data_IF_083782825941
#
_entry.id   IF_083782825941
#
_cell.length_a   1.000
_cell.length_b   1.000
_cell.length_c   1.000
_cell.angle_alpha   90.00
_cell.angle_beta   90.00
_cell.angle_gamma   90.00
#
_symmetry.space_group_name_H-M   'P 1'
#
loop_
_entity.id
_entity.type
_entity.pdbx_description
1 polymer ?
#
# COMPACT_ATOMS: atom_id res chain seq x y z
N UNK A 1 -2.21 -15.59 31.73
CA UNK A 1 -2.47 -14.33 31.29
C UNK A 1 -0.74 -14.08 30.03
N UNK A 2 -0.16 -14.72 30.21
CA UNK A 2 1.11 -14.54 28.92
C UNK A 2 1.06 -15.32 27.65
N UNK A 3 -0.11 -16.33 27.78
CA UNK A 3 -0.20 -17.33 26.53
C UNK A 3 -1.44 -16.87 25.20
N UNK A 4 -1.77 -15.48 25.94
CA UNK A 4 -3.07 -15.49 24.84
C UNK A 4 -3.08 -14.21 24.08
N UNK A 5 -1.99 -13.07 24.75
CA UNK A 5 -1.19 -11.92 24.37
C UNK A 5 -0.63 -12.74 22.75
N UNK A 6 -0.19 -14.02 23.05
CA UNK A 6 1.02 -14.73 21.78
C UNK A 6 -0.14 -14.80 21.00
N UNK A 7 -1.21 -15.41 20.77
CA UNK A 7 -2.55 -16.09 20.17
C UNK A 7 -2.89 -14.71 19.18
N UNK A 8 -2.87 -13.61 19.45
CA UNK A 8 -4.11 -12.21 18.42
C UNK A 8 -2.35 -12.02 17.74
N UNK A 9 -1.59 -11.39 18.48
CA UNK A 9 -0.30 -11.30 17.53
C UNK A 9 -0.11 -12.89 16.57
N UNK A 10 -0.35 -13.55 17.10
CA UNK A 10 -0.07 -14.97 16.12
C UNK A 10 -1.07 -15.17 14.93
N UNK A 11 -2.14 -14.36 15.24
CA UNK A 11 -3.29 -14.24 14.29
C UNK A 11 -3.13 -13.13 13.16
N UNK A 12 -3.02 -12.43 13.50
CA UNK A 12 -2.51 -11.11 12.91
C UNK A 12 -0.79 -11.21 12.24
N UNK A 13 -0.27 -11.98 12.71
CA UNK A 13 1.30 -12.72 12.30
C UNK A 13 1.00 -13.99 11.19
N UNK A 14 0.12 -14.94 11.55
CA UNK A 14 -0.84 -15.74 10.39
C UNK A 14 -1.18 -15.47 9.01
N UNK A 15 -2.32 -13.95 9.22
CA UNK A 15 -2.51 -13.37 8.06
C UNK A 15 -0.93 -12.55 7.27
N UNK A 16 0.03 -12.36 7.66
CA UNK A 16 0.70 -11.30 6.85
C UNK A 16 2.09 -12.56 7.12
N UNK A 17 1.81 -13.65 7.49
CA UNK A 17 2.74 -15.00 6.90
C UNK A 17 2.16 -15.37 5.96
N UNK A 18 0.81 -15.26 5.56
CA UNK A 18 -0.12 -16.63 4.03
C UNK A 18 -0.17 -15.47 2.90
N UNK A 19 0.08 -13.92 3.28
CA UNK A 19 -0.12 -12.83 2.24
C UNK A 19 1.67 -13.08 1.41
N UNK A 20 1.93 -13.01 0.51
CA UNK A 20 3.41 -12.62 0.18
C UNK A 20 3.29 -11.27 0.48
N UNK A 21 4.78 -11.11 1.13
CA UNK A 21 5.36 -9.88 1.35
C UNK A 21 4.88 -9.13 -0.03
N UNK A 22 4.37 -7.90 0.57
CA UNK A 22 3.85 -6.81 -0.58
C UNK A 22 4.15 -5.64 -0.31
N UNK A 23 5.63 -5.12 -1.50
CA UNK A 23 5.64 -3.67 -1.12
C UNK A 23 5.33 -2.55 -1.79
N UNK A 24 4.83 -2.01 -0.84
CA UNK A 24 3.24 -0.88 -1.59
C UNK A 24 4.05 0.64 -1.87
N UNK A 25 3.25 0.95 -2.22
CA UNK A 25 3.29 2.67 -1.95
C UNK A 25 2.95 3.40 -1.16
N UNK A 26 3.39 4.35 -0.35
CA UNK A 26 3.11 4.90 1.00
C UNK A 26 1.60 5.05 0.88
N UNK A 27 0.74 4.95 -0.39
CA UNK A 27 -0.92 5.42 -0.33
C UNK A 27 -1.22 4.56 -1.31
N UNK A 28 -2.87 4.27 -0.44
CA UNK A 28 -3.56 4.03 -1.69
C UNK A 28 -4.46 4.66 -2.39
N UNK A 29 -4.34 4.53 -3.59
CA UNK A 29 -5.28 5.60 -4.32
C UNK A 29 -6.89 4.83 -4.77
N UNK A 30 -7.60 6.11 -5.42
CA UNK A 30 -8.99 6.07 -5.60
C UNK A 30 -9.31 5.14 -7.02
N UNK A 31 -10.43 4.73 -6.86
CA UNK A 31 -11.29 3.49 -7.91
C UNK A 31 -12.04 4.44 -9.28
N UNK A 32 -11.67 3.68 -10.25
CA UNK A 32 -12.21 3.88 -11.45
C UNK A 32 -14.04 3.01 -11.52
N UNK A 33 -15.15 3.34 -11.78
CA UNK A 33 -16.00 3.56 -12.19
C UNK A 33 -16.66 1.58 -11.98
N UNK A 34 -15.73 0.86 -12.49
CA UNK A 34 -15.16 -0.69 -12.46
C UNK A 34 -14.32 -1.22 -11.59
N UNK A 35 -13.91 -0.58 -10.80
CA UNK A 35 -12.58 -0.79 -9.93
C UNK A 35 -11.31 -1.72 -10.39
N UNK A 36 -11.05 -1.11 -11.73
CA UNK A 36 -10.37 -1.46 -12.17
C UNK A 36 -8.67 -0.25 -12.01
N UNK A 37 -7.84 -0.69 -11.95
CA UNK A 37 -6.63 0.73 -12.04
C UNK A 37 -6.52 0.78 -13.40
N UNK A 38 -7.08 -0.11 -13.88
CA UNK A 38 -6.53 -0.09 -16.00
C UNK A 38 -7.45 -0.23 -16.90
N UNK A 39 -7.58 0.37 -17.72
CA UNK A 39 -8.59 -0.03 -18.80
C UNK A 39 -7.84 -0.02 -20.08
N UNK A 40 -8.47 -1.13 -20.78
CA UNK A 40 -7.82 -0.94 -22.32
C UNK A 40 -9.06 -0.67 -23.48
N UNK A 41 -8.66 0.33 -24.00
CA UNK A 41 -9.76 0.87 -25.05
C UNK A 41 -9.17 0.36 -26.47
N UNK A 42 -9.83 -0.99 -26.96
CA UNK A 42 -9.83 -0.75 -27.72
C UNK A 42 -10.92 -0.07 -29.12
N UNK A 43 -10.16 0.71 -29.62
CA UNK A 43 -10.87 1.79 -30.68
C UNK A 43 -11.46 0.44 -31.58
N UNK A 44 -12.61 0.29 -31.59
CA UNK A 44 -13.87 -0.11 -32.37
C UNK A 44 -13.34 -1.52 -33.03
N UNK A 45 -13.69 -2.56 -33.27
CA UNK A 45 -13.52 -4.24 -33.73
C UNK A 45 -13.12 -3.86 -34.99
N UNK A 46 -11.96 -3.76 -35.50
CA UNK A 46 -11.71 -3.85 -37.02
C UNK A 46 -10.73 -2.45 -37.45
N UNK A 47 -10.78 -1.31 -36.72
CA UNK A 47 -9.84 -0.19 -37.11
C UNK A 47 -8.55 -0.62 -36.52
N UNK A 48 -7.75 -0.75 -37.25
CA UNK A 48 -6.16 -1.03 -37.28
C UNK A 48 -5.68 0.33 -37.06
N UNK A 49 -6.13 1.28 -37.55
CA UNK A 49 -5.50 2.64 -37.75
C UNK A 49 -5.11 3.39 -36.73
N UNK A 50 -5.51 2.99 -35.63
CA UNK A 50 -5.17 3.97 -34.32
C UNK A 50 -4.42 3.07 -33.42
N UNK A 51 -3.34 3.53 -32.46
CA UNK A 51 -2.96 2.99 -31.53
C UNK A 51 -3.82 2.02 -30.71
N UNK A 52 -3.26 0.83 -30.28
CA UNK A 52 -3.37 -0.11 -28.58
C UNK A 52 -3.60 1.59 -27.56
N UNK A 53 -4.82 1.75 -27.45
CA UNK A 53 -4.23 3.02 -25.90
C UNK A 53 -5.07 2.36 -24.31
N UNK A 54 -4.41 2.09 -23.66
CA UNK A 54 -4.17 1.32 -22.26
C UNK A 54 -3.72 2.43 -21.10
N UNK A 55 -4.76 2.68 -20.88
CA UNK A 55 -5.00 3.76 -19.44
C UNK A 55 -4.81 3.35 -18.33
N UNK A 56 -3.82 3.45 -16.91
CA UNK A 56 -3.14 3.23 -15.67
C UNK A 56 -3.72 4.78 -15.16
N UNK A 57 -4.59 4.50 -14.70
CA UNK A 57 -5.48 5.83 -13.57
C UNK A 57 -5.65 5.33 -12.32
N UNK A 58 -5.23 3.58 -12.16
CA UNK A 58 -5.28 3.99 -10.60
C UNK A 58 -4.36 3.28 -10.01
N UNK A 59 -3.92 2.44 -8.72
CA UNK A 59 -3.24 2.08 -7.82
C UNK A 59 -2.60 0.73 -8.55
N UNK A 60 -1.68 0.52 -9.15
CA UNK A 60 -0.70 -0.53 -9.93
C UNK A 60 -0.61 -1.61 -8.71
N UNK A 61 -1.56 -2.70 -8.93
CA UNK A 61 -1.91 -3.75 -8.18
C UNK A 61 -2.58 -3.77 -6.54
N UNK A 62 -3.58 -2.48 -6.73
CA UNK A 62 -4.70 -2.60 -5.42
C UNK A 62 -6.12 -3.17 -5.70
N UNK A 63 -6.45 -3.80 -5.35
CA UNK A 63 -8.33 -4.58 -5.63
C UNK A 63 -8.63 -5.20 -6.60
N UNK A 64 -7.96 -6.17 -6.35
CA UNK A 64 -8.09 -7.95 -7.33
C UNK A 64 -8.27 -7.64 -8.61
N UNK A 65 -7.08 -6.49 -9.06
CA UNK A 65 -6.86 -7.23 -10.55
C UNK A 65 -5.29 -7.01 -10.28
N UNK A 66 -4.12 -8.05 -10.79
CA UNK A 66 -3.31 -8.12 -10.62
C UNK A 66 -2.62 -7.83 -11.90
N UNK A 67 -1.47 -7.62 -11.78
CA UNK A 67 -0.42 -7.92 -13.05
C UNK A 67 -0.55 -9.15 -14.29
N UNK A 68 -0.95 -10.21 -13.57
CA UNK A 68 -0.80 -11.36 -14.59
C UNK A 68 -2.25 -10.96 -14.92
N UNK A 69 -3.25 -10.64 -14.69
CA UNK A 69 -4.32 -10.36 -15.10
C UNK A 69 -4.80 -8.85 -16.03
N UNK A 70 -3.65 -7.98 -15.89
CA UNK A 70 -3.58 -7.04 -17.06
C UNK A 70 -2.89 -7.34 -18.50
N UNK A 71 -1.14 -8.05 -18.22
CA UNK A 71 -0.45 -8.43 -18.96
C UNK A 71 -1.41 -9.69 -19.93
N UNK A 72 -2.41 -10.60 -18.92
CA UNK A 72 -3.58 -11.66 -19.82
C UNK A 72 -4.04 -10.85 -21.04
N UNK A 73 -4.99 -9.48 -20.58
CA UNK A 73 -5.66 -8.58 -20.93
C UNK A 73 -4.85 -7.96 -22.23
N UNK A 74 -3.85 -7.37 -21.90
CA UNK A 74 -2.60 -6.86 -22.70
C UNK A 74 -2.46 -7.70 -24.09
N UNK A 75 -2.47 -8.65 -24.07
CA UNK A 75 -1.45 -10.00 -24.70
C UNK A 75 -3.35 -10.54 -25.43
N UNK A 76 -4.35 -9.96 -24.97
CA UNK A 76 -5.65 -10.44 -25.96
C UNK A 76 -5.65 -9.47 -26.75
N UNK A 77 -5.50 -8.06 -26.65
CA UNK A 77 -6.08 -7.24 -27.00
C UNK A 77 -4.91 -6.71 -27.95
N UNK A 78 -3.39 -7.33 -27.93
CA UNK A 78 -2.41 -7.09 -28.55
C UNK A 78 -2.58 -7.96 -30.03
N UNK A 79 -2.94 -6.98 -31.19
CA UNK A 79 -2.31 -7.74 -32.81
C UNK A 79 -1.35 -7.96 -32.77
N UNK A 80 -0.22 -7.86 -32.08
CA UNK A 80 1.03 -7.80 -32.64
C UNK A 80 1.59 -6.68 -33.35
N UNK A 81 1.11 -5.63 -34.08
CA UNK A 81 1.54 -4.87 -34.80
C UNK A 81 1.24 -3.39 -34.47
N UNK A 82 0.02 -2.89 -34.26
CA UNK A 82 -0.04 -1.63 -34.62
C UNK A 82 0.56 -0.95 -32.90
N UNK A 83 0.62 0.37 -32.86
CA UNK A 83 1.42 0.72 -31.98
C UNK A 83 0.27 0.98 -30.68
N UNK A 84 0.90 0.69 -29.26
CA UNK A 84 0.62 0.78 -28.22
C UNK A 84 0.73 1.88 -27.13
N UNK A 85 0.04 2.50 -26.86
CA UNK A 85 -0.14 4.23 -25.58
C UNK A 85 -0.28 3.55 -25.06
N UNK A 86 0.14 3.71 -23.61
CA UNK A 86 0.18 3.59 -21.97
C UNK A 86 -0.15 5.10 -21.66
N UNK A 87 -1.16 5.39 -21.36
CA UNK A 87 -1.47 6.59 -20.81
C UNK A 87 -1.55 6.40 -19.47
N UNK A 88 -0.87 7.28 -18.61
CA UNK A 88 -0.85 7.12 -17.13
C UNK A 88 -0.60 8.60 -16.50
N UNK A 89 -1.95 8.11 -15.22
CA UNK A 89 -2.24 8.99 -14.39
C UNK A 89 -2.06 8.07 -13.09
N UNK A 90 -1.17 7.70 -12.53
CA UNK A 90 -1.08 6.70 -11.02
C UNK A 90 -0.21 7.93 -9.84
N UNK A 91 -0.87 7.26 -9.06
CA UNK A 91 -0.04 7.53 -7.98
C UNK A 91 1.13 6.10 -7.72
N UNK A 92 1.26 5.39 -8.24
CA UNK A 92 2.15 4.07 -8.02
C UNK A 92 1.30 2.49 -7.52
N UNK A 93 2.08 1.78 -6.64
CA UNK A 93 1.23 0.33 -6.08
C UNK A 93 2.72 -0.06 -5.92
N UNK A 94 2.46 -1.92 -6.31
CA UNK A 94 3.18 -2.58 -5.37
C UNK A 94 3.82 -2.75 -6.68
N UNK A 95 5.25 -2.86 -6.32
CA UNK A 95 6.69 -3.09 -6.59
C UNK A 95 6.79 -4.07 -7.77
N UNK A 96 6.72 -5.03 -7.46
CA UNK A 96 6.53 -6.32 -7.86
C UNK A 96 5.49 -6.25 -9.55
N UNK A 97 4.28 -6.35 -9.10
CA UNK A 97 3.52 -5.91 -10.25
C UNK A 97 4.16 -4.49 -11.21
N UNK A 98 4.64 -3.37 -10.81
CA UNK A 98 5.62 -2.39 -11.21
C UNK A 98 6.37 -3.12 -12.57
N UNK A 99 7.36 -3.89 -11.91
CA UNK A 99 8.36 -4.61 -12.60
C UNK A 99 7.97 -5.40 -13.51
N UNK A 100 6.86 -6.00 -13.27
CA UNK A 100 6.67 -7.14 -14.02
C UNK A 100 5.74 -6.49 -15.42
N UNK A 101 5.59 -5.16 -15.32
CA UNK A 101 4.88 -4.71 -16.26
C UNK A 101 5.59 -3.63 -16.91
N UNK A 102 6.49 -3.39 -16.20
CA UNK A 102 7.76 -2.62 -17.01
C UNK A 102 8.39 -3.83 -18.05
N UNK A 103 8.93 -4.92 -17.68
CA UNK A 103 9.42 -6.15 -18.03
C UNK A 103 8.58 -6.16 -19.32
N UNK A 104 6.94 -6.38 -19.42
CA UNK A 104 6.26 -6.85 -20.36
C UNK A 104 6.24 -5.55 -21.75
N UNK A 105 6.12 -4.49 -21.28
CA UNK A 105 6.62 -3.23 -22.06
C UNK A 105 7.83 -3.48 -22.95
N UNK A 106 8.76 -3.72 -22.07
CA UNK A 106 9.62 -3.79 -22.91
C UNK A 106 10.40 -4.90 -23.91
N UNK A 107 9.57 -5.53 -23.67
CA UNK A 107 9.24 -6.96 -24.69
C UNK A 107 8.70 -6.58 -26.28
N UNK A 108 7.94 -5.51 -25.93
CA UNK A 108 7.66 -5.42 -27.28
C UNK A 108 7.82 -4.12 -27.88
N UNK A 109 9.30 -4.19 -27.04
CA UNK A 109 9.80 -2.53 -28.17
C UNK A 109 8.97 -1.21 -28.56
N UNK A 110 9.95 -1.30 -29.82
CA UNK A 110 9.55 0.39 -30.32
C UNK A 110 7.91 0.39 -30.35
N UNK A 111 7.28 -0.37 -30.17
CA UNK A 111 5.65 -0.25 -30.30
C UNK A 111 5.06 0.43 -28.93
N UNK A 112 5.83 0.56 -27.67
CA UNK A 112 4.89 0.59 -26.80
C UNK A 112 5.62 2.42 -26.84
N UNK A 113 4.89 3.56 -26.53
CA UNK A 113 4.77 4.69 -26.25
C UNK A 113 3.99 5.26 -24.37
N UNK A 114 4.80 5.15 -23.57
CA UNK A 114 4.58 5.76 -22.14
C UNK A 114 4.24 7.40 -22.81
N UNK A 115 2.67 7.83 -22.24
CA UNK A 115 2.77 8.72 -21.92
C UNK A 115 1.86 9.43 -20.67
N UNK A 116 2.79 10.03 -19.63
CA UNK A 116 2.44 10.73 -18.74
C UNK A 116 1.64 12.08 -18.75
N UNK A 117 0.10 11.67 -18.74
CA UNK A 117 -0.74 12.84 -18.59
C UNK A 117 -1.10 13.59 -17.63
N UNK A 118 -0.67 12.99 -16.44
CA UNK A 118 -0.76 13.63 -14.70
C UNK A 118 0.57 13.60 -14.08
N UNK A 119 0.18 12.13 -13.27
CA UNK A 119 1.47 11.42 -12.55
C UNK A 119 1.78 10.29 -13.15
N UNK A 120 2.97 10.17 -13.12
CA UNK A 120 3.46 8.86 -12.88
C UNK A 120 4.89 8.97 -11.61
N UNK A 121 3.98 8.45 -10.23
CA UNK A 121 4.86 8.75 -9.45
C UNK A 121 5.26 7.11 -8.59
N UNK A 122 6.08 6.93 -8.43
CA UNK A 122 6.58 5.42 -7.35
C UNK A 122 6.71 4.09 -8.76
N UNK A 123 6.19 3.48 -8.69
CA UNK A 123 5.76 1.99 -9.67
C UNK A 123 5.02 2.75 -10.66
N UNK A 124 4.62 3.51 -10.89
CA UNK A 124 4.22 4.16 -12.33
C UNK A 124 5.32 4.80 -12.55
N UNK A 125 6.25 5.11 -12.48
CA UNK A 125 7.46 5.77 -13.29
C UNK A 125 8.15 4.67 -13.41
N UNK A 126 8.36 3.22 -12.72
CA UNK A 126 8.84 2.45 -13.10
C UNK A 126 8.32 1.76 -14.75
N UNK A 127 7.10 1.98 -14.74
CA UNK A 127 6.25 1.27 -15.61
C UNK A 127 5.87 2.06 -16.84
N UNK A 128 6.06 3.57 -16.47
CA UNK A 128 6.76 4.65 -17.77
C UNK A 128 8.38 3.88 -18.57
N UNK A 129 9.08 3.74 -17.78
CA UNK A 129 10.59 3.36 -18.09
C UNK A 129 10.93 1.95 -18.87
N UNK A 130 9.52 1.27 -18.89
CA UNK A 130 9.31 0.33 -19.59
C UNK A 130 9.20 0.19 -21.08
N UNK A 131 8.81 1.46 -21.09
CA UNK A 131 8.01 1.86 -22.97
C UNK A 131 9.74 2.07 -23.40
N UNK A 132 9.49 1.76 -24.91
CA UNK A 132 10.18 2.36 -26.05
C UNK A 132 10.94 3.93 -25.79
N UNK A 133 9.85 4.35 -25.92
CA UNK A 133 9.66 5.78 -26.20
C UNK A 133 8.65 6.35 -24.77
N UNK A 134 9.24 7.15 -24.56
CA UNK A 134 8.19 8.67 -22.97
C UNK A 134 7.46 9.47 -23.10
N UNK A 135 6.72 10.20 -23.28
CA UNK A 135 6.35 11.55 -23.63
C UNK A 135 5.48 11.73 -22.10
N UNK A 136 5.82 12.92 -22.15
CA UNK A 136 5.24 13.64 -20.44
C UNK A 136 4.43 15.37 -20.82
N UNK A 137 3.59 15.20 -20.25
CA UNK A 137 2.82 16.38 -20.81
C UNK A 137 2.97 17.52 -19.78
N UNK A 138 3.24 18.79 -20.14
CA UNK A 138 4.12 19.87 -19.58
C UNK A 138 3.75 19.78 -17.65
N UNK A 139 2.49 20.13 -18.05
CA UNK A 139 1.85 20.11 -16.27
C UNK A 139 1.95 18.62 -15.29
N UNK A 140 2.40 17.50 -16.08
CA UNK A 140 2.53 16.12 -15.37
C UNK A 140 3.47 16.48 -14.45
N UNK A 141 3.54 15.48 -13.38
CA UNK A 141 5.04 14.73 -12.43
C UNK A 141 5.51 13.71 -12.71
N UNK A 142 6.71 13.81 -12.82
CA UNK A 142 7.15 12.41 -12.16
C UNK A 142 8.16 11.94 -11.03
N UNK A 143 7.45 11.09 -10.37
CA UNK A 143 8.43 11.12 -8.48
C UNK A 143 8.90 9.53 -8.69
N UNK A 144 10.24 9.58 -7.94
CA UNK A 144 10.94 8.56 -7.46
C UNK A 144 11.04 8.48 -5.86
N UNK A 145 11.05 7.22 -5.49
CA UNK A 145 11.31 7.29 -3.99
C UNK A 145 11.66 5.57 -3.32
N UNK A 146 12.33 5.81 -2.89
CA UNK A 146 12.60 4.29 -1.38
C UNK A 146 11.42 3.16 -1.83
N UNK A 147 11.59 2.05 -1.81
CA UNK A 147 10.64 1.28 -1.51
C UNK A 147 9.41 1.52 0.19
N UNK A 148 8.54 1.18 0.09
CA UNK A 148 7.58 1.17 1.87
C UNK A 148 6.74 0.14 1.72
N UNK A 149 7.03 -0.44 2.95
CA UNK A 149 5.97 -1.72 3.15
C UNK A 149 5.40 -1.01 5.04
N UNK A 150 5.19 -1.96 5.22
CA UNK A 150 3.88 -2.45 6.54
C UNK A 150 4.52 -3.60 7.03
N UNK A 151 5.25 -3.49 8.34
CA UNK A 151 5.66 -4.64 8.53
C UNK A 151 5.51 -4.98 10.10
N UNK A 152 5.12 -6.32 10.53
CA UNK A 152 5.25 -6.99 12.09
C UNK A 152 6.03 -8.34 12.59
N UNK A 153 6.51 -7.77 13.28
CA UNK A 153 7.55 -9.15 13.93
C UNK A 153 8.57 -8.42 14.47
N UNK A 154 9.49 -9.61 14.77
CA UNK A 154 10.75 -9.66 15.90
C UNK A 154 11.65 -8.90 15.04
N UNK A 155 12.87 -8.54 15.81
CA UNK A 155 13.64 -7.37 15.36
C UNK A 155 14.72 -8.44 14.34
N UNK A 156 15.15 -9.68 14.41
CA UNK A 156 15.55 -10.79 12.98
C UNK A 156 14.44 -10.38 11.99
N UNK A 157 12.88 -10.58 11.97
CA UNK A 157 11.91 -10.54 10.85
C UNK A 157 12.37 -8.55 9.92
N UNK A 158 12.49 -7.69 11.02
CA UNK A 158 12.51 -6.40 10.37
C UNK A 158 13.88 -6.52 9.71
N UNK A 159 15.00 -7.17 10.32
CA UNK A 159 16.49 -6.71 9.49
C UNK A 159 16.16 -7.66 8.23
N UNK A 160 15.60 -8.61 7.84
CA UNK A 160 14.97 -9.40 6.66
C UNK A 160 14.54 -8.68 5.55
N UNK A 161 13.41 -7.96 6.35
CA UNK A 161 12.41 -6.88 5.54
C UNK A 161 13.34 -5.71 5.09
N UNK A 162 14.18 -4.85 5.56
CA UNK A 162 15.44 -4.22 5.21
C UNK A 162 15.94 -5.26 4.70
N UNK A 163 16.48 -5.94 4.57
CA UNK A 163 17.22 -6.18 3.64
C UNK A 163 16.82 -6.43 1.97
N UNK A 164 15.22 -6.82 2.41
CA UNK A 164 14.65 -6.91 0.88
C UNK A 164 14.20 -5.56 0.50
N UNK A 165 13.89 -4.81 0.86
CA UNK A 165 13.43 -3.71 0.51
C UNK A 165 14.93 -3.28 -0.09
N UNK A 166 15.95 -3.17 0.48
CA UNK A 166 17.54 -2.36 -0.47
C UNK A 166 17.43 -3.30 -1.43
N UNK A 167 17.18 -5.03 -1.54
CA UNK A 167 17.38 -5.80 -3.01
C UNK A 167 16.01 -5.08 -4.14
N UNK A 168 14.96 -4.67 -3.69
CA UNK A 168 14.15 -3.96 -4.49
C UNK A 168 14.38 -2.16 -5.46
N UNK A 169 15.00 -1.39 -4.19
CA UNK A 169 16.26 -0.55 -4.84
C UNK A 169 16.85 -0.76 -5.67
N UNK A 170 17.39 -1.99 -5.61
CA UNK A 170 18.23 -2.20 -7.38
C UNK A 170 17.52 -2.78 -8.26
N UNK A 171 15.97 -2.80 -7.90
CA UNK A 171 15.29 -3.21 -9.35
C UNK A 171 14.82 -1.88 -9.88
N UNK A 172 14.39 -0.76 -8.92
CA UNK A 172 14.10 0.50 -9.11
C UNK A 172 14.89 0.88 -9.93
N UNK A 173 16.13 0.74 -9.08
CA UNK A 173 17.52 1.65 -10.16
C UNK A 173 17.55 1.04 -11.19
N UNK A 174 17.52 -0.23 -11.38
CA UNK A 174 18.00 -1.00 -13.05
C UNK A 174 16.89 0.20 -14.14
N UNK A 175 15.30 -0.71 -13.17
CA UNK A 175 13.86 0.08 -14.15
C UNK A 175 14.27 1.72 -14.75
N UNK A 176 14.97 2.34 -14.01
CA UNK A 176 15.15 3.89 -14.66
C UNK A 176 16.36 3.99 -15.32
N UNK A 177 17.29 3.18 -15.11
CA UNK A 177 18.48 3.14 -15.81
C UNK A 177 18.64 2.37 -17.06
N UNK A 178 17.54 1.79 -17.34
CA UNK A 178 16.77 1.21 -19.26
C UNK A 178 16.41 2.21 -19.81
N UNK A 179 16.53 3.41 -19.43
CA UNK A 179 16.91 5.07 -20.14
C UNK A 179 18.04 5.45 -20.53
N UNK A 180 18.22 5.77 -21.17
CA UNK A 180 19.72 7.26 -21.80
C UNK A 180 20.20 8.33 -20.87
N UNK A 181 19.69 7.76 -19.09
CA UNK A 181 20.39 9.08 -18.50
C UNK A 181 21.41 9.74 -18.92
N UNK A 182 21.33 11.29 -18.39
CA UNK A 182 22.68 12.28 -18.31
C UNK A 182 23.07 12.60 -16.77
N UNK A 183 22.37 11.74 -16.16
CA UNK A 183 22.83 11.84 -14.52
C UNK A 183 23.50 10.28 -14.36
N UNK A 184 24.72 10.13 -13.27
CA UNK A 184 25.23 8.36 -13.39
C UNK A 184 24.30 8.03 -12.27
N UNK A 185 24.44 6.62 -12.33
CA UNK A 185 23.82 5.67 -10.85
C UNK A 185 23.59 6.72 -9.18
N UNK A 186 25.19 6.99 -9.02
CA UNK A 186 25.34 7.61 -7.47
C UNK A 186 23.97 8.90 -7.63
N UNK A 187 23.58 9.72 -8.43
CA UNK A 187 22.55 10.53 -8.38
C UNK A 187 21.85 10.08 -8.52
N UNK A 188 21.23 9.36 -9.35
CA UNK A 188 19.82 8.36 -9.72
C UNK A 188 19.83 7.76 -8.07
N UNK A 189 20.24 7.01 -7.37
CA UNK A 189 19.95 6.76 -6.10
C UNK A 189 20.13 7.68 -4.95
N UNK A 190 20.94 8.70 -4.72
CA UNK A 190 20.21 10.26 -4.05
C UNK A 190 19.38 10.40 -4.84
N UNK A 191 18.41 10.67 -5.58
CA UNK A 191 17.29 11.18 -6.05
C UNK A 191 16.00 9.96 -5.46
N UNK A 192 16.38 9.20 -5.47
CA UNK A 192 15.43 7.66 -4.73
C UNK A 192 15.18 7.58 -3.41
N UNK A 193 16.30 8.23 -3.22
CA UNK A 193 15.98 8.28 -0.98
C UNK A 193 15.89 9.44 -0.79
N UNK A 194 15.81 10.64 -1.60
CA UNK A 194 15.27 11.96 -1.30
C UNK A 194 13.78 12.14 -1.60
N UNK A 195 13.36 11.36 -1.97
CA UNK A 195 11.79 11.20 -2.84
C UNK A 195 11.68 12.37 -3.89
N UNK A 196 12.27 12.15 -5.01
CA UNK A 196 12.32 13.41 -5.94
C UNK A 196 11.27 13.36 -6.60
N UNK A 197 10.69 14.35 -6.95
CA UNK A 197 9.36 14.88 -7.81
C UNK A 197 10.54 15.97 -9.18
N UNK A 198 10.48 15.61 -10.12
CA UNK A 198 10.54 15.82 -11.37
C UNK A 198 9.10 16.55 -12.44
N UNK A 199 9.33 18.16 -12.78
CA UNK A 199 8.91 18.21 -13.93
C UNK A 199 9.24 17.34 -15.22
N UNK A 200 8.19 17.84 -16.14
CA UNK A 200 8.61 17.32 -17.60
C UNK A 200 9.88 17.87 -17.96
N UNK A 201 10.41 19.13 -18.04
CA UNK A 201 11.09 20.14 -18.16
C UNK A 201 12.50 19.43 -17.43
N UNK A 202 12.14 19.33 -16.37
CA UNK A 202 13.95 18.26 -15.24
C UNK A 202 13.52 17.14 -15.83
N UNK A 203 12.95 15.49 -16.00
CA UNK A 203 12.72 14.75 -16.45
C UNK A 203 13.38 14.57 -17.69
N UNK A 204 12.88 15.23 -18.94
CA UNK A 204 13.26 15.31 -20.08
C UNK A 204 15.05 15.68 -19.89
N UNK A 205 15.40 16.61 -19.47
CA UNK A 205 17.11 17.04 -19.27
C UNK A 205 17.54 15.87 -18.40
N UNK A 206 17.76 15.35 -17.74
CA UNK A 206 17.26 14.13 -16.70
C UNK A 206 17.60 13.13 -17.79
N UNK A 207 17.13 12.86 -19.13
CA UNK A 207 16.83 11.91 -19.77
C UNK A 207 15.64 10.90 -19.46
N UNK A 208 15.21 10.49 -18.50
CA UNK A 208 13.69 10.00 -18.21
C UNK A 208 12.62 9.37 -19.42
N UNK A 209 12.38 11.47 -19.91
CA UNK A 209 11.61 11.25 -20.61
C UNK A 209 12.32 11.92 -22.04
N UNK A 210 11.32 11.70 -23.47
CA UNK A 210 11.81 12.35 -24.65
C UNK A 210 11.50 13.33 -24.70
N UNK A 211 10.32 13.11 -24.84
CA UNK A 211 9.40 14.48 -25.33
C UNK A 211 8.59 14.78 -24.33
N UNK A 212 8.46 16.41 -24.01
CA UNK A 212 7.47 16.98 -23.37
C UNK A 212 6.09 17.42 -24.63
N UNK A 213 5.09 17.28 -24.19
CA UNK A 213 4.04 17.86 -24.91
C UNK A 213 3.11 18.94 -24.34
N UNK A 214 2.96 19.73 -25.41
CA UNK A 214 2.41 20.76 -24.53
C UNK A 214 0.74 21.08 -25.52
N UNK A 215 0.02 21.28 -24.30
CA UNK A 215 -1.31 20.94 -24.50
C UNK A 215 -2.06 20.30 -23.03
N UNK A 216 -3.61 20.72 -23.02
CA UNK A 216 -4.60 20.34 -21.85
C UNK A 216 -4.84 18.51 -21.78
N UNK A 217 -3.75 17.95 -21.29
CA UNK A 217 -3.74 16.88 -20.46
C UNK A 217 -4.84 17.15 -19.65
N UNK A 218 -6.03 15.89 -20.31
CA UNK A 218 -6.83 15.93 -18.76
C UNK A 218 -6.64 15.29 -17.83
N UNK A 219 -6.48 16.39 -16.76
CA UNK A 219 -6.11 15.69 -15.52
C UNK A 219 -7.25 15.37 -14.45
N UNK A 220 -7.64 14.10 -15.33
CA UNK A 220 -8.77 13.18 -14.82
C UNK A 220 -8.37 12.25 -13.45
N UNK A 221 -7.76 12.63 -12.35
CA UNK A 221 -7.72 11.94 -11.33
C UNK A 221 -7.41 12.62 -10.22
N UNK A 222 -8.39 13.57 -10.40
CA UNK A 222 -8.69 14.32 -9.18
C UNK A 222 -9.01 13.63 -7.67
N UNK A 223 -9.59 11.83 -7.63
CA UNK A 223 -10.10 11.58 -6.35
C UNK A 223 -8.80 11.07 -5.22
N UNK A 224 -7.41 11.49 -6.38
CA UNK A 224 -6.08 10.35 -5.11
C UNK A 224 -5.41 11.12 -4.55
N UNK A 225 -5.16 12.60 -4.95
CA UNK A 225 -4.34 14.46 -4.65
C UNK A 225 -4.49 13.91 -3.27
N UNK A 226 -5.13 13.68 -2.65
CA UNK A 226 -5.09 13.94 -0.62
C UNK A 226 -4.12 13.17 -0.55
N UNK A 227 -3.83 11.90 -0.77
CA UNK A 227 -2.78 10.90 -0.30
C UNK A 227 -1.36 11.40 -0.33
N UNK A 228 -1.20 12.18 -1.60
CA UNK A 228 0.04 12.93 -1.67
C UNK A 228 0.48 13.44 -0.51
N UNK A 229 0.23 13.87 0.47
CA UNK A 229 0.14 14.16 2.02
C UNK A 229 1.38 12.96 2.69
N UNK A 230 0.88 11.77 2.28
CA UNK A 230 2.16 11.43 2.97
C UNK A 230 3.49 10.95 2.74
N UNK A 231 4.19 11.52 1.33
CA UNK A 231 5.24 12.25 0.92
C UNK A 231 5.75 13.26 1.62
N UNK A 232 6.91 12.68 2.06
CA UNK A 232 7.90 14.29 2.63
C UNK A 232 8.01 15.35 1.95
N UNK A 233 8.46 15.60 0.55
CA UNK A 233 8.89 16.03 -0.09
C UNK A 233 8.51 16.39 -1.85
N UNK A 234 6.91 16.67 -1.31
CA UNK A 234 5.62 17.27 -2.16
C UNK A 234 6.13 18.23 -3.07
N UNK A 235 6.40 19.04 -3.74
CA UNK A 235 6.65 20.02 -4.73
C UNK A 235 5.45 20.88 -4.18
N UNK A 236 5.38 22.24 -3.46
CA UNK A 236 4.39 23.45 -3.56
C UNK A 236 3.09 23.71 -4.53
N UNK A 237 3.56 23.37 -5.78
CA UNK A 237 2.34 23.22 -7.15
C UNK A 237 1.49 22.48 -7.04
N UNK A 238 2.07 21.03 -6.37
CA UNK A 238 0.99 20.11 -6.43
C UNK A 238 0.49 20.14 -5.58
N UNK A 239 0.90 20.87 -4.24
CA UNK A 239 0.36 20.99 -2.93
C UNK A 239 -1.01 22.32 -3.29
N UNK A 240 -0.57 22.98 -4.26
CA UNK A 240 -1.68 24.17 -4.56
C UNK A 240 -2.73 23.00 -5.48
N UNK A 241 -2.19 22.56 -6.50
CA UNK A 241 -3.07 21.73 -6.97
C UNK A 241 -4.20 20.95 -6.16
N UNK A 242 -4.07 20.21 -5.46
CA UNK A 242 -4.52 19.48 -4.34
C UNK A 242 -5.48 20.73 -3.58
N UNK A 243 -5.43 21.71 -2.80
CA UNK A 243 -5.51 22.72 -2.74
C UNK A 243 -6.77 23.81 -3.20
N UNK A 244 -6.31 23.88 -4.62
CA UNK A 244 -7.30 24.05 -5.66
C UNK A 244 -8.44 23.64 -6.35
N UNK A 245 -8.48 21.63 -5.57
CA UNK A 245 -9.54 21.02 -5.82
C UNK A 245 -10.70 21.46 -4.60
N UNK A 246 -11.93 21.65 -5.41
CA UNK A 246 -12.88 21.43 -4.58
C UNK A 246 -13.32 20.65 -3.61
N UNK A 247 -13.17 20.66 -2.40
CA UNK A 247 -13.81 19.62 -1.87
C UNK A 247 -14.74 18.15 -2.78
N UNK A 248 -13.70 17.54 -3.00
CA UNK A 248 -14.72 15.81 -3.25
C UNK A 248 -15.74 16.32 -2.76
N UNK A 249 -17.19 15.85 -3.09
CA UNK A 249 -18.40 16.15 -2.13
C UNK A 249 -18.34 15.32 -0.58
N UNK A 250 -18.12 15.94 0.40
CA UNK A 250 -18.65 15.03 1.44
C UNK A 250 -19.76 13.66 0.68
N UNK A 251 -18.87 12.95 1.19
CA UNK A 251 -19.63 11.40 0.67
C UNK A 251 -21.30 11.29 0.71
N UNK A 252 -21.67 11.94 -0.66
CA UNK A 252 -22.70 12.68 -1.27
C UNK A 252 -24.13 12.48 0.01
N UNK A 253 -24.30 13.43 0.58
CA UNK A 253 -25.42 13.67 1.31
C UNK A 253 -26.30 12.85 0.45
N UNK A 254 -27.29 11.93 0.89
CA UNK A 254 -28.27 11.16 0.21
C UNK A 254 -29.11 12.69 -1.15
N UNK A 255 -28.71 12.26 -2.11
CA UNK A 255 -29.64 13.33 -3.17
C UNK A 255 -31.20 12.04 -2.90
N UNK A 256 -31.73 12.42 -3.54
CA UNK A 256 -33.42 11.83 -3.41
C UNK A 256 -33.37 11.70 -4.69
N UNK A 257 -34.23 10.13 -4.26
CA UNK A 257 -34.41 9.01 -5.69
C UNK A 257 -35.20 9.87 -7.12
N UNK A 258 -34.43 9.65 -8.17
CA UNK A 258 -35.60 9.38 -9.10
C UNK A 258 -36.81 9.23 -9.18
N UNK A 259 -37.41 9.61 -9.82
CA UNK A 259 -39.08 8.97 -9.86
C UNK A 259 -39.36 7.59 -9.91
N UNK A 260 -39.94 7.19 -8.58
CA UNK A 260 -39.66 5.29 -8.88
C UNK A 260 -40.76 5.06 -10.15
N UNK A 261 -39.97 3.99 -10.81
CA UNK A 261 -40.77 3.25 -11.38
C UNK A 261 -41.36 1.77 -10.36
N UNK A 262 -42.61 1.85 -10.17
CA UNK A 262 -43.22 0.87 -8.91
C UNK A 262 -42.63 -0.48 -9.12
N UNK A 263 -42.06 -1.13 -8.03
CA UNK A 263 -42.30 -2.88 -8.01
C UNK A 263 -42.43 -2.84 -6.28
N UNK A 264 -43.11 -3.83 -6.24
CA UNK A 264 -43.98 -4.37 -4.69
C UNK A 264 -42.67 -4.34 -3.74
N UNK A 265 -43.47 -4.24 -2.11
CA UNK A 265 -42.70 -4.28 -0.83
C UNK A 265 -42.30 -5.77 -0.57
N UNK A 266 -41.34 -4.82 0.35
CA UNK A 266 -40.22 -6.31 0.48
C UNK A 266 -40.96 -7.34 1.28
N UNK A 267 -40.71 -8.79 1.58
CA UNK A 267 -41.09 -10.02 2.01
C UNK A 267 -40.05 -10.36 3.31
N UNK A 268 -40.71 -9.46 4.71
CA UNK A 268 -40.08 -9.39 5.26
C UNK A 268 -39.94 -11.16 6.02
N UNK A 269 -40.77 -12.32 5.75
CA UNK A 269 -40.28 -13.07 6.19
C UNK A 269 -39.27 -14.19 5.57
N UNK A 270 -38.91 -13.58 4.15
CA UNK A 270 -37.79 -14.04 3.54
C UNK A 270 -36.22 -13.27 3.96
N UNK A 271 -36.73 -12.63 4.46
CA UNK A 271 -35.45 -11.59 5.07
C UNK A 271 -35.01 -11.97 5.94
N UNK A 272 -36.54 -12.50 7.45
CA UNK A 272 -36.17 -13.21 8.73
C UNK A 272 -35.32 -14.60 8.13
N UNK A 273 -35.67 -15.02 7.29
CA UNK A 273 -35.22 -16.54 7.12
C UNK A 273 -33.58 -16.37 6.82
N UNK A 274 -33.58 -15.80 5.93
CA UNK A 274 -32.40 -15.02 5.20
C UNK A 274 -31.05 -14.62 5.88
N UNK A 275 -31.49 -13.61 7.38
CA UNK A 275 -30.79 -13.61 8.09
C UNK A 275 -30.37 -14.62 9.28
N UNK A 276 -31.00 -15.27 9.57
CA UNK A 276 -31.23 -16.36 10.11
C UNK A 276 -29.69 -17.57 9.64
N UNK A 277 -30.60 -17.85 8.41
CA UNK A 277 -29.15 -18.73 8.07
C UNK A 277 -27.75 -18.37 7.39
N UNK A 278 -27.88 -16.96 7.37
CA UNK A 278 -26.59 -16.94 7.00
C UNK A 278 -25.95 -16.15 8.33
N UNK A 279 -26.69 -15.88 9.70
CA UNK A 279 -25.82 -15.81 10.59
C UNK A 279 -25.49 -17.78 11.17
N UNK A 280 -26.07 -18.49 10.81
CA UNK A 280 -25.48 -19.62 11.32
C UNK A 280 -23.98 -20.10 10.45
N UNK A 281 -24.23 -19.48 9.18
CA UNK A 281 -23.35 -20.05 8.24
C UNK A 281 -21.70 -18.82 8.87
N UNK A 282 -22.08 -17.64 8.93
CA UNK A 282 -20.59 -16.94 9.83
C UNK A 282 -20.54 -17.38 11.30
N UNK A 283 -21.03 -18.42 11.82
CA UNK A 283 -21.04 -19.18 13.52
C UNK A 283 -21.68 -17.97 14.24
N UNK A 284 -22.76 -17.32 14.18
CA UNK A 284 -23.31 -16.35 14.98
C UNK A 284 -24.38 -16.52 14.81
N UNK A 285 -24.93 -17.98 15.35
CA UNK A 285 -26.25 -18.11 15.20
C UNK A 285 -26.97 -17.93 16.77
N UNK A 286 -26.33 -17.79 17.16
CA UNK A 286 -27.16 -17.54 18.97
C UNK A 286 -27.10 -15.99 18.83
N UNK A 287 -26.91 -15.06 17.91
CA UNK A 287 -27.06 -13.81 18.13
C UNK A 287 -28.28 -13.21 16.81
N UNK A 288 -29.11 -14.55 16.26
CA UNK A 288 -29.33 -14.07 14.46
C UNK A 288 -30.76 -13.26 15.05
N UNK A 289 -31.51 -13.35 16.73
CA UNK A 289 -32.67 -12.10 17.30
C UNK A 289 -31.52 -11.21 16.90
N UNK A 290 -30.83 -10.70 17.69
CA UNK A 290 -30.31 -9.20 17.47
C UNK A 290 -30.09 -8.61 16.50
N UNK A 291 -28.76 -9.71 15.28
CA UNK A 291 -29.22 -9.31 13.98
C UNK A 291 -30.37 -8.52 13.73
N UNK A 292 -31.34 -9.77 13.39
CA UNK A 292 -32.81 -9.47 13.00
C UNK A 292 -33.15 -8.02 13.37
N UNK A 293 -33.27 -7.50 14.90
CA UNK A 293 -33.49 -6.68 15.52
C UNK A 293 -32.72 -5.34 15.13
N UNK A 294 -31.10 -5.46 14.97
CA UNK A 294 -30.19 -4.51 14.63
C UNK A 294 -30.51 -4.10 12.76
N UNK A 295 -30.93 -5.07 12.21
CA UNK A 295 -30.94 -4.50 10.60
C UNK A 295 -32.61 -4.10 10.45
N UNK A 296 -33.27 -4.28 11.74
CA UNK A 296 -35.28 -3.77 11.22
C UNK A 296 -36.11 -4.67 9.74
N UNK A 297 -34.90 -5.68 9.27
CA UNK A 297 -35.58 -6.02 8.35
C UNK A 297 -35.83 -4.90 6.82
N UNK A 298 -35.17 -3.85 6.94
CA UNK A 298 -35.46 -3.07 5.58
C UNK A 298 -35.29 -3.55 4.34
N UNK A 299 -34.15 -4.44 3.75
CA UNK A 299 -33.81 -4.56 2.71
C UNK A 299 -32.94 -5.68 2.76
N UNK A 300 -32.20 -6.40 1.99
CA UNK A 300 -31.45 -7.83 2.00
C UNK A 300 -29.69 -7.42 2.62
N UNK A 301 -29.78 -6.24 2.14
CA UNK A 301 -28.29 -5.36 1.77
C UNK A 301 -28.10 -5.20 3.67
N UNK A 302 -29.45 -4.17 4.15
CA UNK A 302 -29.30 -4.10 5.91
C UNK A 302 -28.70 -5.22 6.26
N UNK A 303 -29.90 -6.27 6.10
CA UNK A 303 -29.67 -7.69 6.65
C UNK A 303 -27.92 -8.17 6.76
N UNK A 304 -27.27 -8.25 5.58
CA UNK A 304 -25.91 -9.09 5.30
C UNK A 304 -25.20 -7.43 5.78
N UNK A 305 -25.34 -6.40 5.95
CA UNK A 305 -24.26 -5.21 6.83
C UNK A 305 -24.52 -5.81 8.21
N UNK A 306 -26.02 -5.78 8.73
CA UNK A 306 -25.68 -5.80 10.47
C UNK A 306 -24.97 -7.65 10.72
N UNK A 307 -25.49 -8.54 9.55
CA UNK A 307 -24.28 -9.95 9.81
C UNK A 307 -22.94 -9.57 9.85
N UNK A 308 -22.41 -8.95 9.32
CA UNK A 308 -21.18 -8.43 9.23
C UNK A 308 -20.50 -7.45 10.33
N UNK A 309 -21.33 -6.71 11.22
CA UNK A 309 -21.06 -6.02 11.94
C UNK A 309 -21.36 -7.07 13.36
N UNK A 310 -21.90 -7.52 13.19
CA UNK A 310 -22.42 -8.58 14.36
C UNK A 310 -21.17 -9.63 14.12
N UNK A 311 -20.57 -10.53 13.21
CA UNK A 311 -19.11 -10.98 12.92
C UNK A 311 -18.18 -10.40 13.61
N UNK A 312 -18.00 -9.35 13.65
CA UNK A 312 -16.90 -8.16 13.91
C UNK A 312 -16.98 -7.80 15.14
N UNK A 313 -18.12 -7.29 15.74
CA UNK A 313 -18.32 -7.20 17.27
C UNK A 313 -17.95 -8.36 18.35
N UNK A 314 -18.65 -9.80 17.38
CA UNK A 314 -18.06 -11.21 18.27
C UNK A 314 -16.89 -11.08 18.50
N UNK A 315 -16.42 -11.17 17.27
CA UNK A 315 -14.84 -11.72 17.43
C UNK A 315 -14.04 -11.16 18.26
N UNK A 316 -14.40 -9.18 18.19
CA UNK A 316 -13.87 -8.31 19.46
C UNK A 316 -13.95 -8.85 21.07
N UNK A 317 -15.76 -9.08 21.03
CA UNK A 317 -15.66 -9.08 22.38
C UNK A 317 -15.13 -10.78 22.93
N UNK A 318 -14.76 -12.21 22.11
CA UNK A 318 -13.70 -12.92 21.79
C UNK A 318 -12.65 -12.59 22.29
N UNK A 319 -11.98 -11.56 21.62
CA UNK A 319 -10.75 -10.92 22.04
C UNK A 319 -10.51 -10.41 23.57
N UNK A 320 -11.79 -10.12 24.14
CA UNK A 320 -11.64 -9.07 25.02
C UNK A 320 -12.20 -9.89 26.36
N UNK A 321 -12.17 -11.55 25.93
CA UNK A 321 -13.25 -11.75 27.08
C UNK A 321 -14.33 -11.49 27.54
N UNK A 322 -15.05 -10.66 26.81
CA UNK A 322 -15.95 -10.36 27.53
C UNK A 322 -17.67 -10.59 26.39
N UNK A 323 -17.51 -12.03 26.32
CA UNK A 323 -18.94 -12.84 25.66
C UNK A 323 -19.75 -12.30 25.66
N UNK A 324 -20.57 -11.82 27.06
CA UNK A 324 -21.60 -12.24 27.43
C UNK A 324 -22.10 -10.40 26.54
N UNK A 325 -21.08 -9.51 26.51
CA UNK A 325 -21.29 -8.02 26.09
C UNK A 325 -21.65 -8.20 24.45
N UNK A 326 -21.86 -9.27 23.93
CA UNK A 326 -21.75 -9.36 22.27
C UNK A 326 -23.45 -9.05 22.19
N UNK A 327 -24.12 -9.62 22.74
CA UNK A 327 -25.45 -9.48 22.37
C UNK A 327 -26.13 -8.05 22.09
N UNK A 328 -25.48 -7.26 23.74
CA UNK A 328 -25.93 -5.88 23.87
C UNK A 328 -24.63 -5.04 22.58
N UNK A 329 -24.01 -5.41 22.19
CA UNK A 329 -23.11 -4.44 21.43
C UNK A 329 -23.74 -4.62 19.97
N UNK A 330 -24.15 -5.81 19.75
CA UNK A 330 -24.73 -6.39 18.34
C UNK A 330 -25.91 -5.16 18.17
N UNK A 331 -26.11 -5.33 19.35
CA UNK A 331 -28.16 -4.97 19.57
C UNK A 331 -28.13 -3.49 19.14
N UNK A 332 -27.16 -2.58 19.87
CA UNK A 332 -26.94 -1.51 19.91
C UNK A 332 -27.04 -0.49 18.09
N UNK A 333 -26.27 -1.34 17.45
CA UNK A 333 -26.41 -0.92 16.35
C UNK A 333 -24.75 0.42 16.08
N UNK A 334 -23.82 -0.15 16.83
CA UNK A 334 -22.56 0.54 17.11
C UNK A 334 -22.22 0.30 16.25
N UNK A 335 -20.84 0.99 15.90
CA UNK A 335 -19.89 0.17 14.77
C UNK A 335 -18.72 -0.18 15.49
N UNK A 336 -18.14 -1.10 14.81
CA UNK A 336 -17.12 -1.90 15.14
C UNK A 336 -16.34 -0.82 16.13
N UNK A 337 -15.69 0.39 15.38
CA UNK A 337 -14.68 1.09 16.83
C UNK A 337 -15.61 1.56 17.87
N UNK A 338 -16.79 1.71 17.88
CA UNK A 338 -17.30 2.30 18.95
C UNK A 338 -17.73 1.01 20.35
N UNK A 339 -17.36 -0.63 19.50
CA UNK A 339 -17.65 -1.88 20.20
C UNK A 339 -16.53 -2.00 21.12
N UNK A 340 -15.47 -1.68 20.10
CA UNK A 340 -13.53 -1.72 20.84
C UNK A 340 -13.80 -0.73 21.95
N UNK A 341 -13.89 0.60 21.47
CA UNK A 341 -13.91 1.65 23.06
C UNK A 341 -14.47 1.12 24.26
N UNK A 342 -16.04 0.18 24.25
CA UNK A 342 -16.51 0.43 24.67
C UNK A 342 -16.02 -0.76 26.10
N UNK A 343 -15.48 -2.12 25.18
CA UNK A 343 -14.74 -3.00 25.30
C UNK A 343 -13.01 -2.88 26.28
N UNK A 344 -12.45 -1.84 25.29
CA UNK A 344 -11.26 -1.29 26.36
C UNK A 344 -11.57 -0.23 27.39
N UNK A 345 -12.20 0.34 27.41
CA UNK A 345 -12.58 1.37 28.97
C UNK A 345 -13.61 0.04 30.32
N UNK A 346 -13.46 -0.94 29.73
CA UNK A 346 -14.56 -2.46 30.89
C UNK A 346 -12.58 -2.97 31.07
N UNK A 347 -12.13 -3.20 30.15
CA UNK A 347 -10.61 -3.64 30.50
C UNK A 347 -9.78 -3.13 31.15
N UNK A 348 -10.01 -1.86 30.79
CA UNK A 348 -9.41 -0.57 31.92
C UNK A 348 -9.53 -0.67 33.21
N UNK A 349 -10.94 -0.75 33.42
CA UNK A 349 -11.73 -0.71 34.67
C UNK A 349 -11.52 -1.97 35.42
N UNK A 350 -11.01 -2.96 34.55
CA UNK A 350 -10.96 -4.18 35.12
C UNK A 350 -9.01 -4.73 35.40
N UNK A 351 -8.23 -3.69 35.15
CA UNK A 351 -6.76 -3.76 34.76
C UNK A 351 -6.06 -3.41 36.22
N UNK A 352 -6.32 -3.09 37.64
CA UNK A 352 -5.41 -2.58 38.77
C UNK A 352 -4.04 -3.35 38.89
N UNK A 353 -3.45 -3.78 38.52
CA UNK A 353 -2.08 -4.90 38.30
C UNK A 353 -0.78 -4.89 37.22
N UNK A 354 -0.85 -3.92 36.73
CA UNK A 354 0.30 -3.77 35.47
C UNK A 354 1.28 -2.39 36.09
N UNK A 355 2.28 -2.72 37.60
CA UNK A 355 3.32 -1.69 36.77
C UNK A 355 4.21 -2.07 35.91
N UNK A 356 4.80 -1.29 34.84
CA UNK A 356 5.74 -1.70 33.82
C UNK A 356 7.56 -0.94 34.55
N UNK A 357 7.97 -1.90 34.95
CA UNK A 357 9.54 -1.42 35.39
C UNK A 357 10.17 -1.71 33.70
N UNK A 358 10.70 -0.27 33.28
CA UNK A 358 11.87 -0.85 32.40
C UNK A 358 12.98 -0.77 32.75
N UNK A 359 13.82 -1.60 33.47
CA UNK A 359 14.79 -2.12 33.91
C UNK A 359 15.24 -3.09 33.25
N UNK A 360 16.43 -3.58 32.76
CA UNK A 360 16.76 -4.78 32.49
C UNK A 360 17.14 -5.96 33.90
N UNK A 361 16.87 -6.91 34.01
CA UNK A 361 16.96 -7.47 35.28
C UNK A 361 18.52 -7.70 35.29
N UNK A 362 19.28 -7.45 36.75
CA UNK A 362 20.32 -7.42 36.60
C UNK A 362 20.41 -9.16 37.52
N UNK A 363 21.50 -9.61 36.99
CA UNK A 363 21.59 -10.78 37.30
C UNK A 363 22.54 -10.91 38.70
N UNK A 364 22.27 -11.26 39.77
CA UNK A 364 22.46 -11.90 41.06
C UNK A 364 23.69 -12.26 41.02
N UNK A 365 24.28 -12.96 40.01
CA UNK A 365 25.29 -13.78 40.01
C UNK A 365 26.92 -13.01 40.57
N UNK A 366 27.88 -13.76 41.83
CA UNK A 366 28.77 -12.95 41.87
C UNK A 366 29.78 -13.22 41.11
N UNK A 367 30.26 -11.54 40.38
CA UNK A 367 30.98 -11.59 39.26
C UNK A 367 32.59 -12.33 39.64
N UNK A 368 32.93 -13.58 38.42
CA UNK A 368 34.28 -13.81 38.25
C UNK A 368 35.03 -12.16 38.76
N UNK A 369 35.82 -12.36 39.59
CA UNK A 369 36.75 -11.47 39.81
C UNK A 369 37.65 -11.30 38.97
N UNK A 370 37.37 -10.57 37.60
CA UNK A 370 38.88 -10.52 36.58
C UNK A 370 39.78 -9.30 37.40
N UNK A 371 41.05 -10.13 37.82
CA UNK A 371 42.45 -8.90 37.95
C UNK A 371 42.07 -7.58 37.40
N UNK A 372 42.02 -6.30 37.77
CA UNK A 372 42.17 -5.15 37.71
C UNK A 372 43.23 -4.91 36.26
N UNK A 373 43.01 -5.00 35.26
CA UNK A 373 43.79 -4.52 33.94
C UNK A 373 44.78 -3.29 34.55
N UNK A 374 45.75 -3.33 35.11
CA UNK A 374 46.67 -1.89 35.43
C UNK A 374 47.28 -1.29 34.36
N UNK A 375 46.93 -0.54 33.42
CA UNK A 375 46.84 0.53 32.86
C UNK A 375 48.44 0.85 32.33
N UNK A 376 49.17 0.81 33.07
CA UNK A 376 50.80 1.11 33.46
C UNK A 376 51.34 -0.51 32.63
N UNK A 377 50.96 -1.55 33.02
CA UNK A 377 51.17 -3.02 32.28
C UNK A 377 50.86 -3.09 30.82
N UNK A 378 49.94 -2.32 30.30
CA UNK A 378 49.46 -2.16 28.86
C UNK A 378 50.31 -1.19 27.94
N UNK A 379 50.52 -0.31 28.74
CA UNK A 379 51.63 0.64 27.95
C UNK A 379 52.85 0.22 27.97
N UNK A 380 53.62 -0.45 29.07
CA UNK A 380 54.69 -1.26 28.73
C UNK A 380 54.58 -2.15 27.75
N UNK A 381 53.67 -2.63 27.47
CA UNK A 381 53.81 -3.89 26.88
C UNK A 381 53.77 -2.96 25.46
N UNK A 382 53.06 -2.22 25.05
CA UNK A 382 52.86 -1.45 23.59
C UNK A 382 53.95 -1.12 23.43
N UNK A 383 55.26 -0.23 24.44
CA UNK A 383 56.43 0.82 23.91
C UNK A 383 57.77 -0.08 23.92
N UNK A 384 57.50 -1.50 24.58
CA UNK A 384 58.28 -2.85 24.30
C UNK A 384 58.31 -3.71 22.40
N UNK A 385 57.23 -3.77 22.12
CA UNK A 385 56.78 -4.10 20.82
C UNK A 385 57.31 -3.00 20.11
N UNK A 386 56.94 -1.74 20.35
CA UNK A 386 57.21 -0.86 19.46
C UNK A 386 58.93 -0.69 19.27
N UNK A 387 59.73 -0.93 20.22
CA UNK A 387 61.26 -1.08 20.42
C UNK A 387 61.37 -1.99 20.21
N UNK A 388 60.71 -3.32 19.83
CA UNK A 388 61.19 -4.77 18.56
C UNK A 388 61.15 -4.50 17.46
N UNK A 389 60.03 -3.57 17.07
CA UNK A 389 60.17 -3.33 15.71
C UNK A 389 61.17 -2.26 15.18
N UNK A 390 60.81 -1.24 15.94
CA UNK A 390 62.67 -0.73 15.60
C UNK A 390 63.51 -0.91 15.73
N UNK A 391 63.81 -2.39 16.24
CA UNK A 391 65.33 -2.74 15.78
C UNK A 391 65.59 -4.06 15.19
N UNK A 392 64.56 -4.59 14.55
CA UNK A 392 64.40 -5.08 13.11
C UNK A 392 64.37 -4.69 12.40
N UNK A 393 64.22 -3.39 12.42
CA UNK A 393 64.72 -2.69 11.15
C UNK A 393 65.78 -2.20 10.86
N UNK A 394 66.63 -2.20 11.41
CA UNK A 394 68.19 -2.03 11.34
C UNK A 394 69.47 -3.15 10.95
N UNK A 395 69.31 -4.69 10.55
CA UNK A 395 69.99 -5.22 10.01
C UNK A 395 69.55 -5.69 8.22
#
# INVERSE_FOLDING_TARGET
MKKHWQHIIAMAMAAAALLPWRIMNKGSGTRSSDGSWYRINNAAEGDTSQPLEIEIYGEIGDWGKSAEQFLAELKNADDGQRPIVIAINSIGGEVGDGFAIHNALQRLGERVTARIDGFALSSAGIVAMGAHRVQMHDNAMLMMHNPWTWAAGDSEEFRKIADIMDQMVEGIVASFQHRQLSIDEAELRRMINAETWLTASEAKDMGFVDEVLTGTGSVSNTTSLRILNRYRNMPAAVKAQMDQQPDADPDPAPEADPPAEEEDAPDMVALAALATAECAKAGIANHAEHVIKASGLKDEAAVRAAIKRAKDIKDLCIVAKQLDMAGELIQGNGSADEARAKLFDKMVANSGQVEIINHPQVDDQPAPSARAVNPGDVYAKRRNQQQAASKGART
#
